data_IF_814271707470
#
_entry.id   IF_814271707470
#
_cell.length_a   1.000
_cell.length_b   1.000
_cell.length_c   1.000
_cell.angle_alpha   90.00
_cell.angle_beta   90.00
_cell.angle_gamma   90.00
#
_symmetry.space_group_name_H-M   'P 1'
#
loop_
_entity.id
_entity.type
_entity.pdbx_description
1 polymer ?
#
# COMPACT_ATOMS: atom_id res chain seq x y z
N UNK A 1 4.31 -21.65 -54.99
CA UNK A 1 3.71 -21.57 -53.47
C UNK A 1 3.66 -19.90 -53.87
N UNK A 2 2.04 -19.52 -53.92
CA UNK A 2 1.79 -18.28 -54.46
C UNK A 2 2.26 -17.47 -53.32
N UNK A 3 3.44 -16.46 -53.75
CA UNK A 3 3.64 -15.04 -53.36
C UNK A 3 2.43 -14.08 -52.11
N UNK A 4 1.35 -14.18 -53.24
CA UNK A 4 0.13 -13.13 -52.61
C UNK A 4 -0.52 -14.16 -51.09
N UNK A 5 -0.73 -15.54 -51.35
CA UNK A 5 -0.83 -16.55 -50.15
C UNK A 5 0.30 -16.24 -48.87
N UNK A 6 1.41 -16.06 -49.28
CA UNK A 6 2.64 -16.20 -47.88
C UNK A 6 2.08 -14.87 -47.63
N UNK A 7 1.78 -13.50 -48.09
CA UNK A 7 1.44 -11.97 -47.31
C UNK A 7 0.43 -12.16 -46.82
N UNK A 8 -0.80 -12.80 -46.78
CA UNK A 8 -1.66 -12.79 -46.34
C UNK A 8 -1.78 -13.61 -45.37
N UNK A 9 -1.27 -14.63 -45.27
CA UNK A 9 -0.48 -15.14 -43.66
C UNK A 9 0.09 -14.59 -42.77
N UNK A 10 0.89 -13.77 -43.25
CA UNK A 10 2.30 -12.88 -42.29
C UNK A 10 1.29 -11.45 -41.47
N UNK A 11 0.17 -11.25 -42.00
CA UNK A 11 -0.44 -10.10 -42.11
C UNK A 11 -1.64 -10.17 -40.53
N UNK A 12 -1.71 -11.77 -40.98
CA UNK A 12 -2.93 -12.48 -40.21
C UNK A 12 -2.39 -12.73 -38.55
N UNK A 13 -0.95 -13.63 -38.64
CA UNK A 13 -1.02 -13.35 -37.78
C UNK A 13 0.20 -12.18 -36.61
N UNK A 14 -0.16 -11.13 -37.04
CA UNK A 14 0.32 -9.81 -36.62
C UNK A 14 -0.81 -9.28 -35.53
N UNK A 15 -2.14 -9.87 -35.50
CA UNK A 15 -3.29 -9.35 -34.59
C UNK A 15 -3.65 -10.14 -33.79
N UNK A 16 -3.15 -10.73 -32.89
CA UNK A 16 -3.18 -11.85 -31.64
C UNK A 16 -2.47 -11.34 -30.85
N UNK A 17 -1.73 -10.17 -30.56
CA UNK A 17 -0.62 -9.64 -29.43
C UNK A 17 -1.14 -8.51 -28.47
N UNK A 18 -2.82 -8.23 -29.03
CA UNK A 18 -3.00 -7.35 -27.77
C UNK A 18 -4.43 -7.50 -26.93
N UNK A 19 -3.53 -8.17 -25.59
CA UNK A 19 -4.05 -8.34 -24.84
C UNK A 19 -4.13 -6.85 -23.67
N UNK A 20 -5.18 -5.75 -24.19
CA UNK A 20 -5.24 -4.46 -23.87
C UNK A 20 -6.25 -5.05 -21.99
N UNK A 21 -5.56 -5.23 -21.21
CA UNK A 21 -6.37 -5.15 -19.97
C UNK A 21 -6.72 -3.91 -20.18
N UNK A 22 -8.59 -3.67 -19.80
CA UNK A 22 -8.68 -2.83 -19.57
C UNK A 22 -9.31 -2.84 -18.23
N UNK A 23 -7.92 -2.28 -17.36
CA UNK A 23 -8.60 -1.94 -16.10
C UNK A 23 -9.20 -0.85 -16.00
N UNK A 24 -10.70 -0.90 -15.59
CA UNK A 24 -11.35 -0.07 -15.36
C UNK A 24 -10.95 1.16 -14.76
N UNK A 25 -10.13 2.55 -15.19
CA UNK A 25 -9.87 3.36 -14.37
C UNK A 25 -11.19 4.18 -13.49
N UNK A 26 -11.56 3.37 -12.48
CA UNK A 26 -12.94 4.11 -12.21
C UNK A 26 -12.68 5.36 -11.58
N UNK A 27 -12.77 6.30 -11.99
CA UNK A 27 -12.78 7.66 -11.23
C UNK A 27 -13.15 7.54 -9.92
N UNK A 28 -11.58 8.05 -8.95
CA UNK A 28 -11.97 7.37 -7.22
C UNK A 28 -13.01 8.31 -6.88
N UNK A 29 -13.75 9.56 -7.86
CA UNK A 29 -14.31 10.07 -6.92
C UNK A 29 -15.52 9.54 -6.36
N UNK A 30 -15.86 8.07 -6.57
CA UNK A 30 -16.86 7.41 -6.10
C UNK A 30 -16.29 6.20 -5.09
N UNK A 31 -14.58 6.16 -5.10
CA UNK A 31 -14.19 4.97 -3.72
C UNK A 31 -13.97 6.10 -2.18
N UNK A 32 -14.62 5.19 -1.53
CA UNK A 32 -14.56 5.48 -0.14
C UNK A 32 -13.20 4.82 0.37
N UNK A 33 -12.62 5.13 1.18
CA UNK A 33 -11.74 4.41 1.96
C UNK A 33 -11.60 4.84 3.28
N UNK A 34 -12.05 4.27 4.40
CA UNK A 34 -12.12 4.46 5.80
C UNK A 34 -11.27 3.18 6.80
N UNK A 35 -10.27 3.57 7.57
CA UNK A 35 -9.91 2.42 8.39
C UNK A 35 -8.33 2.86 9.34
N UNK A 36 -8.73 2.44 10.57
CA UNK A 36 -6.64 2.81 11.31
C UNK A 36 -7.10 1.88 12.35
N UNK A 37 -5.55 1.78 12.52
CA UNK A 37 -5.44 0.04 13.52
C UNK A 37 -3.99 -0.16 13.62
N UNK A 38 -3.87 -0.99 15.08
CA UNK A 38 -2.17 -0.83 15.22
C UNK A 38 -1.56 -1.91 14.24
N UNK A 39 -0.51 -2.45 13.72
CA UNK A 39 0.21 -3.24 13.01
C UNK A 39 1.82 -3.57 13.34
N UNK A 40 2.10 -4.66 12.83
CA UNK A 40 3.18 -5.40 12.95
C UNK A 40 3.83 -5.67 11.54
N UNK A 41 5.11 -4.78 11.31
CA UNK A 41 6.06 -5.32 10.42
C UNK A 41 5.98 -6.71 10.40
N UNK A 42 5.90 -7.35 9.20
CA UNK A 42 5.98 -8.95 8.56
C UNK A 42 7.53 -8.76 8.93
N UNK A 43 8.40 -9.72 9.87
CA UNK A 43 9.76 -9.68 9.13
C UNK A 43 10.80 -8.66 10.28
N UNK A 44 10.07 -8.37 11.10
CA UNK A 44 10.80 -6.92 11.70
C UNK A 44 11.40 -5.80 10.46
N UNK A 45 12.13 -4.81 11.56
CA UNK A 45 12.82 -3.87 10.74
C UNK A 45 14.17 -3.39 10.88
N UNK A 46 15.17 -2.70 10.54
CA UNK A 46 16.72 -3.02 10.77
C UNK A 46 16.92 -3.58 12.11
N UNK A 47 17.40 -4.39 11.51
CA UNK A 47 18.46 -6.03 12.81
C UNK A 47 17.29 -7.15 13.52
N UNK A 48 16.12 -6.77 12.57
CA UNK A 48 14.80 -8.02 12.57
C UNK A 48 14.31 -7.35 13.82
N UNK A 49 14.21 -6.31 14.65
CA UNK A 49 13.68 -5.74 15.84
C UNK A 49 12.35 -5.89 15.38
N UNK A 50 11.24 -6.12 16.40
CA UNK A 50 9.78 -6.14 16.30
C UNK A 50 9.46 -4.69 15.99
N UNK A 51 8.64 -4.11 14.82
CA UNK A 51 8.31 -2.62 14.71
C UNK A 51 6.56 -2.80 14.67
N UNK A 52 5.90 -1.82 15.37
CA UNK A 52 4.55 -1.69 15.32
C UNK A 52 4.43 -0.34 14.48
N UNK A 53 3.28 -0.48 13.93
CA UNK A 53 2.97 0.67 13.29
C UNK A 53 1.61 0.85 13.45
N UNK A 54 1.22 2.81 13.65
CA UNK A 54 -0.42 3.03 14.29
C UNK A 54 -0.41 3.45 12.29
N UNK A 55 -1.78 3.20 12.31
CA UNK A 55 -1.88 3.28 10.45
C UNK A 55 -3.18 4.01 10.68
N UNK A 56 -3.48 4.98 9.64
CA UNK A 56 -4.70 5.96 8.96
C UNK A 56 -4.91 5.78 8.15
N UNK A 57 -6.28 5.78 7.41
CA UNK A 57 -6.25 5.53 6.27
C UNK A 57 -8.01 6.71 6.06
N UNK A 58 -8.11 7.89 5.19
CA UNK A 58 -9.17 8.20 5.36
C UNK A 58 -8.94 9.01 4.07
N UNK A 59 -10.16 8.48 2.90
CA UNK A 59 -10.11 8.86 1.70
C UNK A 59 -11.49 8.92 1.22
N UNK A 60 -12.03 10.22 0.38
CA UNK A 60 -13.67 10.28 0.24
C UNK A 60 -13.82 11.36 -0.82
N UNK A 61 -14.68 11.04 -1.88
CA UNK A 61 -14.72 12.41 -2.96
C UNK A 61 -13.67 12.43 -3.70
N UNK A 62 -12.66 11.19 -3.95
CA UNK A 62 -11.23 11.86 -4.61
C UNK A 62 -10.45 12.57 -3.87
N UNK A 63 -10.18 12.64 -3.10
CA UNK A 63 -8.82 13.13 -1.89
C UNK A 63 -8.94 12.56 -0.54
N UNK A 64 -8.49 12.46 0.02
CA UNK A 64 -8.07 11.83 1.47
C UNK A 64 -6.25 12.85 2.37
N UNK A 65 -6.15 11.80 2.99
CA UNK A 65 -5.12 11.68 3.95
C UNK A 65 -4.29 10.55 4.27
N UNK A 66 -3.76 9.94 4.47
CA UNK A 66 -2.59 8.42 5.38
C UNK A 66 -1.68 9.12 6.23
N UNK A 67 -1.97 8.10 7.27
CA UNK A 67 -1.27 8.52 8.33
C UNK A 67 -0.59 6.80 9.10
N UNK A 68 1.00 6.85 8.90
CA UNK A 68 1.38 5.57 9.17
C UNK A 68 3.00 5.89 10.44
N UNK A 69 2.56 5.55 11.55
CA UNK A 69 3.88 5.99 12.52
C UNK A 69 4.67 4.71 12.68
N UNK A 70 5.79 3.92 12.75
CA UNK A 70 6.70 2.89 13.38
C UNK A 70 7.17 3.28 14.00
N UNK A 71 7.06 2.56 15.16
CA UNK A 71 7.83 2.05 16.74
C UNK A 71 8.36 0.88 16.64
N UNK A 72 9.56 1.29 17.19
CA UNK A 72 10.36 0.29 17.91
C UNK A 72 10.23 -0.04 19.09
N UNK A 73 11.17 -1.22 19.78
CA UNK A 73 11.32 -1.46 21.26
C UNK A 73 12.73 -0.46 22.00
N UNK A 74 12.39 0.65 22.85
CA UNK A 74 13.42 1.30 23.86
C UNK A 74 14.72 0.86 23.86
N UNK A 75 14.71 -0.64 24.04
CA UNK A 75 15.82 -1.50 24.57
C UNK A 75 15.72 -2.94 23.86
N UNK A 76 16.76 -3.54 23.46
CA UNK A 76 16.68 -5.01 23.06
C UNK A 76 15.95 -5.94 23.82
N UNK A 77 15.78 -7.00 22.83
CA UNK A 77 14.87 -8.21 23.53
C UNK A 77 15.54 -8.91 24.90
N UNK A 78 15.12 -9.02 25.34
CA UNK A 78 15.50 -10.10 27.24
C UNK A 78 16.07 -8.79 27.71
N UNK A 79 16.06 -7.41 27.86
CA UNK A 79 16.24 -6.33 28.71
C UNK A 79 15.18 -5.71 29.31
N UNK A 80 15.08 -5.07 30.28
CA UNK A 80 13.91 -4.41 30.42
C UNK A 80 13.39 -3.39 29.52
N UNK A 81 12.10 -3.39 29.43
CA UNK A 81 11.75 -1.87 28.22
C UNK A 81 11.76 -3.09 27.33
N UNK A 82 12.20 -3.69 26.69
CA UNK A 82 12.47 -4.51 25.48
C UNK A 82 10.69 -4.73 24.97
N UNK A 83 9.87 -4.42 25.61
CA UNK A 83 8.24 -4.79 25.25
C UNK A 83 7.64 -3.39 25.00
N UNK A 84 8.51 -2.35 25.32
CA UNK A 84 7.79 -1.17 24.98
C UNK A 84 8.26 -0.35 24.08
N UNK A 85 7.58 -0.28 22.60
CA UNK A 85 6.88 0.63 21.48
C UNK A 85 7.31 2.09 21.49
N UNK A 86 8.07 2.75 22.30
CA UNK A 86 8.27 4.05 22.19
C UNK A 86 9.12 4.78 21.34
N UNK A 87 10.60 4.14 20.76
CA UNK A 87 11.01 4.68 19.96
C UNK A 87 10.64 4.68 18.57
N UNK A 88 10.13 6.47 18.35
CA UNK A 88 9.63 6.50 16.83
C UNK A 88 11.24 6.79 16.03
N UNK A 89 10.37 5.30 14.88
CA UNK A 89 11.81 5.40 14.26
C UNK A 89 11.51 5.81 12.36
N UNK A 90 10.34 6.09 12.10
CA UNK A 90 9.33 6.97 11.14
C UNK A 90 7.92 7.20 11.19
N UNK A 91 7.80 8.10 11.11
CA UNK A 91 6.83 8.54 10.69
C UNK A 91 6.20 9.31 8.58
N UNK A 92 5.09 8.51 8.39
CA UNK A 92 4.64 8.86 6.97
C UNK A 92 3.43 9.23 7.41
N UNK A 93 3.08 10.80 6.64
CA UNK A 93 1.83 11.25 6.66
C UNK A 93 2.11 12.01 5.13
N UNK A 94 0.79 12.11 4.68
CA UNK A 94 0.49 12.97 3.59
C UNK A 94 -0.85 12.91 2.28
N UNK A 95 -0.86 13.66 1.61
CA UNK A 95 -2.29 13.33 1.09
C UNK A 95 -2.17 12.21 0.01
N UNK A 96 -3.77 11.87 0.11
CA UNK A 96 -4.03 10.77 -1.25
C UNK A 96 -4.41 11.09 -1.95
N UNK A 97 -4.01 11.19 -3.51
CA UNK A 97 -4.46 11.68 -4.42
C UNK A 97 -5.33 11.07 -5.58
N UNK A 98 -5.20 9.80 -5.07
CA UNK A 98 -6.17 8.61 -6.35
C UNK A 98 -6.24 7.19 -5.47
N UNK A 99 -7.13 6.65 -5.77
CA UNK A 99 -7.62 5.11 -5.13
C UNK A 99 -8.35 4.40 -5.82
N UNK A 100 -7.99 2.98 -6.31
CA UNK A 100 -8.51 2.20 -7.42
C UNK A 100 -8.54 0.85 -6.58
N UNK A 101 -9.63 -0.01 -6.58
CA UNK A 101 -9.92 -1.17 -6.08
C UNK A 101 -9.43 -2.01 -7.15
N UNK A 102 -8.88 -3.46 -6.53
CA UNK A 102 -8.53 -4.46 -7.09
C UNK A 102 -9.09 -6.03 -6.13
N UNK A 103 -9.92 -6.05 -6.53
CA UNK A 103 -10.48 -7.02 -5.75
C UNK A 103 -11.01 -6.79 -4.08
N UNK A 104 -10.43 -7.62 -3.32
CA UNK A 104 -10.78 -7.50 -1.85
C UNK A 104 -9.65 -6.41 -1.60
N UNK A 105 -8.44 -6.06 -2.23
CA UNK A 105 -7.66 -4.43 -2.07
C UNK A 105 -8.49 -3.30 -2.59
N UNK A 106 -7.90 -2.45 -2.11
CA UNK A 106 -7.56 -0.99 -2.20
C UNK A 106 -6.09 -0.88 -2.74
N UNK A 107 -6.15 -0.21 -3.65
CA UNK A 107 -4.68 0.71 -3.52
C UNK A 107 -4.70 1.94 -3.97
N UNK A 108 -4.24 2.86 -3.12
CA UNK A 108 -3.86 4.18 -2.66
C UNK A 108 -2.71 4.89 -3.21
N UNK A 109 -3.04 5.97 -3.85
CA UNK A 109 -1.14 6.91 -4.34
C UNK A 109 -1.36 8.10 -4.07
N UNK A 110 -0.45 8.99 -3.63
CA UNK A 110 -0.20 9.99 -2.97
C UNK A 110 1.04 10.65 -3.02
N UNK A 111 1.66 11.61 -1.89
CA UNK A 111 2.55 12.00 -1.59
C UNK A 111 2.91 12.07 -0.13
N UNK A 112 3.90 12.09 0.49
CA UNK A 112 4.27 12.12 2.06
C UNK A 112 5.61 13.11 2.05
N UNK A 113 5.04 13.72 3.22
CA UNK A 113 6.43 13.71 4.05
C UNK A 113 6.98 12.67 5.13
N UNK A 114 8.03 11.84 4.87
CA UNK A 114 8.30 11.09 5.66
C UNK A 114 9.73 11.60 6.49
N UNK A 115 9.39 11.28 7.85
CA UNK A 115 10.24 11.27 9.03
C UNK A 115 11.65 10.27 9.32
N UNK A 116 12.20 10.20 9.93
CA UNK A 116 13.19 9.14 10.35
C UNK A 116 14.00 8.46 9.12
N UNK A 117 13.92 7.15 9.29
CA UNK A 117 13.87 5.90 8.20
C UNK A 117 13.32 6.45 6.58
N UNK A 118 14.57 6.99 5.69
CA UNK A 118 13.93 7.31 4.31
C UNK A 118 13.01 9.15 4.74
N UNK A 119 13.67 9.27 5.66
CA UNK A 119 13.25 10.99 5.40
C UNK A 119 13.07 11.94 4.21
N UNK A 120 12.33 12.77 3.72
CA UNK A 120 12.13 13.58 2.96
C UNK A 120 10.63 14.36 2.49
N UNK A 121 10.64 15.09 1.84
CA UNK A 121 9.47 15.47 1.41
C UNK A 121 8.81 15.44 -0.21
N UNK A 122 7.63 15.43 -0.27
CA UNK A 122 7.02 15.49 -1.33
C UNK A 122 7.60 13.63 -2.50
N UNK A 123 7.82 12.72 -1.23
CA UNK A 123 7.93 11.63 -1.94
C UNK A 123 6.56 10.99 -1.95
N UNK A 124 6.39 10.62 -3.34
CA UNK A 124 5.67 9.63 -3.77
C UNK A 124 5.65 8.63 -2.68
N UNK A 125 4.08 7.86 -2.57
CA UNK A 125 3.67 6.72 -1.61
C UNK A 125 2.83 6.14 -2.54
N UNK A 126 2.32 4.66 -2.35
CA UNK A 126 1.47 3.85 -2.52
C UNK A 126 1.29 2.76 -1.20
N UNK A 127 0.23 3.24 -1.00
CA UNK A 127 -0.65 1.80 0.27
C UNK A 127 -1.57 0.66 -0.38
N UNK A 128 -1.20 -0.21 -0.50
CA UNK A 128 -2.38 -1.59 -0.65
C UNK A 128 -2.45 -1.76 0.44
N UNK A 129 -4.23 -1.99 1.09
CA UNK A 129 -4.94 -2.03 2.22
C UNK A 129 -5.61 -3.16 1.72
N UNK A 130 -5.39 -4.46 2.31
CA UNK A 130 -6.79 -5.34 1.82
C UNK A 130 -8.14 -4.79 3.12
N UNK A 131 -9.37 -5.33 2.16
CA UNK A 131 -10.26 -5.23 3.06
C UNK A 131 -10.11 -5.93 4.74
N UNK A 132 -10.63 -5.42 6.13
CA UNK A 132 -11.05 -6.53 6.96
C UNK A 132 -10.34 -5.85 8.45
N UNK A 133 -10.27 -6.53 9.21
CA UNK A 133 -10.03 -6.37 10.83
C UNK A 133 -8.54 -6.95 11.22
N UNK A 134 -8.47 -7.10 12.41
CA UNK A 134 -6.75 -8.23 12.61
C UNK A 134 -7.13 -9.52 12.11
N UNK A 135 -5.30 -8.97 10.88
CA UNK A 135 -4.90 -10.13 10.26
C UNK A 135 -4.78 -9.81 8.75
N UNK A 136 -5.50 -8.81 8.55
CA UNK A 136 -5.54 -8.14 7.14
C UNK A 136 -4.39 -7.42 7.04
N UNK A 137 -3.79 -7.61 5.82
CA UNK A 137 -2.58 -7.00 4.97
C UNK A 137 -2.69 -5.57 4.96
N UNK A 138 -1.80 -4.55 5.13
CA UNK A 138 -1.56 -3.18 4.26
C UNK A 138 0.16 -3.78 4.18
N UNK A 139 0.02 -2.53 3.04
CA UNK A 139 1.57 -2.85 2.50
C UNK A 139 1.82 -1.48 2.26
N UNK A 140 2.63 -0.21 2.43
CA UNK A 140 3.28 0.75 2.49
C UNK A 140 4.32 0.88 1.54
N UNK A 141 4.83 0.88 0.52
CA UNK A 141 5.47 1.41 -0.59
C UNK A 141 5.84 3.13 -0.35
N UNK A 142 7.14 3.79 -0.04
CA UNK A 142 7.53 5.37 -0.06
C UNK A 142 9.59 4.94 0.06
N UNK A 143 9.95 6.13 -0.50
CA UNK A 143 11.14 6.05 -0.11
C UNK A 143 12.34 4.80 -0.68
N UNK A 144 11.65 4.75 -1.97
CA UNK A 144 12.00 2.76 -2.90
C UNK A 144 12.42 1.72 -1.61
N UNK A 145 11.90 1.99 -0.49
CA UNK A 145 11.60 0.76 0.56
C UNK A 145 9.87 0.15 0.51
N UNK A 146 9.75 -0.70 0.45
CA UNK A 146 8.58 -1.63 0.61
C UNK A 146 8.12 -2.28 2.09
N UNK A 147 6.69 -2.13 2.60
CA UNK A 147 6.85 -2.26 4.30
C UNK A 147 5.71 -3.37 4.25
N UNK A 148 5.63 -4.16 4.68
CA UNK A 148 4.63 -5.38 4.85
C UNK A 148 3.72 -5.36 6.15
N UNK A 149 2.61 -5.03 6.17
CA UNK A 149 2.67 -4.76 7.65
C UNK A 149 0.93 -5.58 7.83
N UNK A 150 0.75 -6.35 8.93
CA UNK A 150 0.05 -6.91 9.54
C UNK A 150 -0.98 -6.23 10.39
N UNK A 151 -2.38 -5.90 10.22
CA UNK A 151 -3.08 -5.63 11.35
C UNK A 151 -3.35 -6.63 12.69
N UNK A 152 -2.74 -6.02 13.80
CA UNK A 152 -2.97 -6.82 14.96
C UNK A 152 -4.47 -6.46 15.84
N UNK A 153 -5.29 -4.99 15.37
CA UNK A 153 -5.67 -4.47 15.97
C UNK A 153 -6.89 -3.27 14.76
N UNK A 154 -8.14 -2.64 15.31
CA UNK A 154 -8.68 -2.11 13.94
C UNK A 154 -9.57 -2.48 12.82
N UNK A 155 -9.50 -1.96 11.92
CA UNK A 155 -10.04 -2.13 10.12
C UNK A 155 -10.18 -1.41 9.07
N UNK A 156 -9.80 -2.17 8.23
CA UNK A 156 -9.82 -1.36 6.62
C UNK A 156 -11.01 -1.53 5.75
N UNK A 157 -12.01 -0.68 5.75
CA UNK A 157 -13.45 -0.29 5.12
C UNK A 157 -13.69 0.11 3.47
N UNK A 158 -13.88 -0.58 2.79
CA UNK A 158 -14.08 0.60 1.78
C UNK A 158 -15.46 -0.05 0.72
N UNK A 159 -16.17 0.48 -0.45
CA UNK A 159 -17.00 0.04 -1.04
C UNK A 159 -15.97 -1.25 -2.35
N UNK A 160 -17.53 -2.30 -2.68
CA UNK A 160 -17.36 -3.37 -3.18
C UNK A 160 -16.71 -4.63 -2.69
N UNK A 161 -17.72 -5.64 -2.12
CA UNK A 161 -16.99 -6.63 -1.47
C UNK A 161 -18.67 -7.78 -1.60
N UNK A 162 -19.04 -8.21 -2.87
CA UNK A 162 -20.12 -9.26 -2.89
C UNK A 162 -19.74 -9.95 -4.25
#
# INVERSE_FOLDING_TARGET
MNHKRLLLSLLIMLLIHTSASWGSETDGRGITVEGAGTSILTGGGPGTAPVITRVGINFENGSGHFDCLALMPTAPAGTPGSGSFDNNIMYVTGPISAASLQGDSVVLTGTATVTGVGAGTNLPFTVTADRGGPGTKVVLAVSGMTFVETLLEGSITFPGGN
#
